data_IF_991609498575
#
_entry.id   IF_991609498575
#
_cell.length_a   1.000
_cell.length_b   1.000
_cell.length_c   1.000
_cell.angle_alpha   90.00
_cell.angle_beta   90.00
_cell.angle_gamma   90.00
#
_symmetry.space_group_name_H-M   'P 1'
#
loop_
_entity.id
_entity.type
_entity.pdbx_description
1 polymer ?
#
# COMPACT_ATOMS: atom_id res chain seq x y z
N UNK A 1 -3.18 6.51 -34.50
CA UNK A 1 -4.04 6.20 -33.44
C UNK A 1 -3.76 7.13 -32.30
N UNK A 2 -4.79 7.21 -31.63
CA UNK A 2 -4.62 8.03 -30.30
C UNK A 2 -4.15 6.92 -29.67
N UNK A 3 -3.87 7.81 -28.36
CA UNK A 3 -2.91 6.99 -27.63
C UNK A 3 -3.75 5.58 -26.47
N UNK A 4 -3.98 5.04 -26.18
CA UNK A 4 -4.63 3.98 -25.37
C UNK A 4 -4.78 4.75 -24.55
N UNK A 5 -5.97 5.63 -23.57
CA UNK A 5 -6.17 5.78 -22.15
C UNK A 5 -5.76 5.01 -21.45
N UNK A 6 -4.53 4.68 -21.04
CA UNK A 6 -3.83 3.55 -19.64
C UNK A 6 -4.51 3.24 -18.35
N UNK A 7 -5.43 2.41 -18.14
CA UNK A 7 -6.32 2.62 -16.97
C UNK A 7 -5.33 2.04 -16.03
N UNK A 8 -4.97 3.25 -15.24
CA UNK A 8 -3.89 2.81 -14.17
C UNK A 8 -4.41 2.08 -12.89
N UNK A 9 -3.25 1.04 -12.51
CA UNK A 9 -3.37 0.19 -11.88
C UNK A 9 -4.19 0.91 -10.31
N UNK A 10 -5.72 0.54 -9.60
CA UNK A 10 -6.00 0.77 -8.52
C UNK A 10 -5.20 1.22 -7.21
N UNK A 11 -4.05 0.25 -7.50
CA UNK A 11 -3.37 0.37 -5.61
C UNK A 11 -2.41 1.39 -6.51
N UNK A 12 -1.95 1.61 -7.47
CA UNK A 12 -1.18 2.78 -7.60
C UNK A 12 -1.58 4.17 -7.77
N UNK A 13 -3.19 4.09 -8.07
CA UNK A 13 -3.64 5.59 -7.91
C UNK A 13 -3.87 6.25 -6.67
N UNK A 14 -4.14 4.97 -5.75
CA UNK A 14 -4.36 5.46 -4.47
C UNK A 14 -3.20 5.45 -3.58
N UNK A 15 -1.88 4.82 -3.58
CA UNK A 15 -0.22 5.17 -3.57
C UNK A 15 0.11 6.31 -3.55
N UNK A 16 -0.02 6.55 -5.07
CA UNK A 16 0.06 7.78 -5.35
C UNK A 16 -0.68 8.65 -4.77
N UNK A 17 -2.33 8.78 -4.26
CA UNK A 17 -2.87 9.77 -3.79
C UNK A 17 -2.55 10.07 -2.39
N UNK A 18 -1.86 8.85 -1.41
CA UNK A 18 -1.08 9.17 -0.12
C UNK A 18 0.02 9.69 0.04
N UNK A 19 0.88 9.62 -1.22
CA UNK A 19 2.12 10.34 -1.28
C UNK A 19 2.09 11.94 -1.25
N UNK A 20 1.24 12.32 -2.30
CA UNK A 20 0.66 13.64 -2.54
C UNK A 20 -0.27 14.04 -1.20
N UNK A 21 -0.97 13.36 -0.43
CA UNK A 21 -1.04 13.76 0.88
C UNK A 21 -0.36 14.42 1.97
N UNK A 22 0.99 13.57 1.60
CA UNK A 22 2.09 13.00 2.61
C UNK A 22 3.11 14.26 2.57
N UNK A 23 3.19 14.65 1.26
CA UNK A 23 3.57 15.97 0.74
C UNK A 23 3.08 17.51 1.64
N UNK A 24 1.81 17.64 1.89
CA UNK A 24 0.91 18.73 1.73
C UNK A 24 1.02 18.68 3.43
N UNK A 25 0.64 17.68 4.00
CA UNK A 25 1.01 17.43 5.63
C UNK A 25 2.02 16.89 6.47
N UNK A 26 3.36 16.90 5.82
CA UNK A 26 4.40 16.98 6.53
C UNK A 26 4.40 14.98 6.98
N UNK A 27 3.90 14.05 6.55
CA UNK A 27 3.50 12.70 7.09
C UNK A 27 4.09 11.87 7.14
N UNK A 28 4.78 11.15 7.66
CA UNK A 28 5.90 10.15 7.62
C UNK A 28 5.72 9.17 6.45
N UNK A 29 6.76 8.79 5.56
CA UNK A 29 6.75 8.00 4.59
C UNK A 29 7.95 6.86 4.31
N UNK A 30 7.43 5.92 4.39
CA UNK A 30 8.66 5.04 4.10
C UNK A 30 9.66 5.26 3.19
N UNK A 31 9.14 6.15 2.18
CA UNK A 31 9.65 6.84 0.81
C UNK A 31 10.04 5.33 0.04
N UNK A 32 10.47 6.05 -1.50
CA UNK A 32 10.84 4.94 -2.22
C UNK A 32 12.04 3.96 -2.11
N UNK A 33 13.21 4.33 -1.67
CA UNK A 33 13.83 3.45 -1.27
C UNK A 33 13.90 2.51 -0.19
N UNK A 34 13.25 2.06 0.43
CA UNK A 34 12.22 1.47 1.35
C UNK A 34 11.41 0.59 1.01
N UNK A 35 10.37 1.41 0.05
CA UNK A 35 9.50 0.71 -0.37
C UNK A 35 9.99 -0.55 -1.38
N UNK A 36 10.66 0.02 -2.30
CA UNK A 36 11.61 -0.96 -3.16
C UNK A 36 12.06 -2.25 -2.52
N UNK A 37 12.58 -2.32 -1.23
CA UNK A 37 13.69 -3.11 -0.81
C UNK A 37 12.15 -4.27 -0.02
N UNK A 38 11.29 -3.48 0.31
CA UNK A 38 9.71 -3.85 1.05
C UNK A 38 9.21 -4.87 -0.42
N UNK A 39 8.34 -4.38 -1.42
CA UNK A 39 8.70 -4.91 -2.49
C UNK A 39 9.11 -5.97 -3.59
N UNK A 40 11.04 -5.81 -3.25
CA UNK A 40 11.96 -7.35 -3.40
C UNK A 40 11.53 -7.95 -2.89
N UNK A 41 11.32 -7.74 -1.19
CA UNK A 41 11.68 -8.92 -0.55
C UNK A 41 10.21 -9.89 -0.71
N UNK A 42 9.27 -8.88 -0.62
CA UNK A 42 7.90 -9.68 -0.34
C UNK A 42 7.70 -10.59 -2.10
N UNK A 43 8.16 -9.93 -3.15
CA UNK A 43 8.12 -10.55 -4.33
C UNK A 43 8.95 -11.80 -4.67
N UNK A 44 10.25 -12.07 -4.22
CA UNK A 44 11.12 -12.71 -3.84
C UNK A 44 10.91 -14.15 -2.77
N UNK A 45 10.12 -13.63 -1.56
CA UNK A 45 9.55 -14.67 -0.99
C UNK A 45 8.49 -15.38 -1.11
N UNK A 46 7.49 -14.35 -1.25
CA UNK A 46 6.25 -14.80 -1.54
C UNK A 46 5.62 -15.50 -0.06
N UNK A 47 5.76 -14.65 0.77
CA UNK A 47 5.40 -14.88 1.90
C UNK A 47 3.97 -15.30 1.89
N UNK A 48 3.28 -16.44 2.92
CA UNK A 48 1.65 -16.73 2.88
C UNK A 48 1.20 -16.23 4.24
N UNK A 49 2.21 -15.39 4.99
CA UNK A 49 1.46 -14.65 6.50
C UNK A 49 2.22 -13.54 6.68
N UNK A 50 1.69 -11.87 6.55
CA UNK A 50 3.01 -10.81 6.89
C UNK A 50 1.78 -10.17 7.75
N UNK A 51 3.04 -9.55 8.78
CA UNK A 51 2.58 -8.81 9.87
C UNK A 51 2.91 -7.36 10.02
N UNK A 52 2.39 -6.68 9.79
CA UNK A 52 2.66 -4.98 10.00
C UNK A 52 2.26 -4.08 10.88
N UNK A 53 3.06 -3.28 11.58
CA UNK A 53 2.73 -2.92 12.75
C UNK A 53 3.41 -1.11 11.82
N UNK A 54 1.94 -0.93 12.58
CA UNK A 54 2.01 0.85 12.13
C UNK A 54 1.50 0.95 10.44
N UNK A 55 0.30 1.62 10.20
CA UNK A 55 -0.38 1.42 8.68
C UNK A 55 -0.10 2.89 8.54
N UNK A 56 -0.34 3.43 9.11
CA UNK A 56 -0.85 4.98 9.07
C UNK A 56 -1.96 5.40 8.10
N UNK A 57 -1.76 5.69 6.88
CA UNK A 57 -2.66 5.71 6.03
C UNK A 57 -2.81 4.76 4.55
N UNK A 58 -2.07 3.43 5.01
CA UNK A 58 -2.37 2.29 4.34
C UNK A 58 -1.33 1.91 3.19
N UNK A 59 0.11 2.88 3.12
CA UNK A 59 0.89 3.06 1.68
C UNK A 59 1.51 1.72 2.07
N UNK A 60 2.02 1.29 3.04
CA UNK A 60 3.09 0.04 2.93
C UNK A 60 2.48 -1.46 3.00
N UNK A 61 1.05 -1.42 3.74
CA UNK A 61 0.01 -2.04 3.25
C UNK A 61 -0.48 -2.75 1.86
N UNK A 62 -0.51 -1.66 1.18
CA UNK A 62 -1.14 -1.82 0.02
C UNK A 62 0.49 -2.13 -0.82
N UNK A 63 1.33 -1.57 -1.13
CA UNK A 63 2.69 -1.72 -1.61
C UNK A 63 2.68 -3.55 -0.97
N UNK A 64 3.02 -3.99 0.05
CA UNK A 64 3.24 -4.96 0.47
C UNK A 64 1.92 -5.96 -0.19
N UNK A 65 0.18 -5.82 -0.20
CA UNK A 65 -0.64 -6.60 -0.84
C UNK A 65 -0.49 -6.76 -2.46
N UNK A 66 0.26 -5.56 -2.76
CA UNK A 66 0.25 -5.88 -4.87
C UNK A 66 1.04 -6.14 -4.73
N UNK A 67 2.24 -6.56 -3.95
CA UNK A 67 3.37 -7.76 -4.24
C UNK A 67 3.20 -9.29 -3.43
N UNK A 68 2.67 -9.48 -3.21
CA UNK A 68 1.76 -10.74 -2.46
C UNK A 68 1.43 -11.59 -3.28
N UNK A 69 1.58 -12.52 -2.78
CA UNK A 69 0.59 -13.76 -4.13
C UNK A 69 -0.99 -14.06 -3.32
N UNK A 70 -1.67 -13.94 -4.37
CA UNK A 70 -3.43 -13.53 -4.04
C UNK A 70 -3.64 -14.37 -2.85
N UNK A 71 -2.98 -15.56 -2.22
CA UNK A 71 -3.43 -16.17 -1.56
C UNK A 71 -2.59 -15.99 0.27
N UNK A 72 -2.12 -14.66 0.12
CA UNK A 72 -1.36 -14.25 1.46
C UNK A 72 -2.37 -13.52 2.21
N UNK A 73 -2.21 -13.61 3.56
CA UNK A 73 -2.97 -13.22 4.86
C UNK A 73 -2.15 -12.18 5.05
N UNK A 74 -2.50 -10.64 5.20
CA UNK A 74 -1.75 -9.65 5.22
C UNK A 74 -3.00 -9.29 6.56
N UNK A 75 -1.91 -9.19 8.12
CA UNK A 75 -2.80 -8.24 9.09
C UNK A 75 -1.80 -7.46 9.65
N UNK A 76 -2.73 -5.96 9.44
CA UNK A 76 -2.54 -4.97 9.45
C UNK A 76 -2.51 -4.31 10.79
N UNK A 77 -1.78 -3.81 11.92
CA UNK A 77 -2.22 -3.29 13.19
C UNK A 77 -1.95 -2.05 13.00
N UNK A 78 -2.56 -0.60 13.50
CA UNK A 78 -2.48 0.49 13.59
C UNK A 78 -2.98 1.02 14.68
N UNK A 79 -2.65 2.01 15.65
CA UNK A 79 -2.89 2.01 17.24
C UNK A 79 -3.86 2.98 16.72
N UNK A 80 -3.54 4.03 15.89
CA UNK A 80 -5.05 5.61 16.27
C UNK A 80 -6.18 5.04 14.80
N UNK A 81 -7.22 4.82 15.43
CA UNK A 81 -8.69 4.12 14.99
C UNK A 81 -8.59 4.94 14.04
N UNK A 82 -8.85 6.01 13.77
CA UNK A 82 -9.07 7.05 12.49
C UNK A 82 -7.43 6.37 11.48
N UNK A 83 -6.57 6.56 11.55
CA UNK A 83 -5.65 6.06 10.54
C UNK A 83 -5.43 4.41 10.43
N UNK A 84 -6.48 3.53 11.25
CA UNK A 84 -7.08 2.50 10.86
C UNK A 84 -8.16 2.47 9.80
N UNK A 85 -9.04 2.84 9.97
CA UNK A 85 -10.25 3.42 8.95
C UNK A 85 -9.90 4.17 7.61
N UNK A 86 -9.09 5.10 7.84
CA UNK A 86 -8.33 5.35 6.55
C UNK A 86 -7.29 4.14 5.77
N UNK A 87 -6.51 3.80 6.95
CA UNK A 87 -5.82 2.43 5.63
C UNK A 87 -7.09 1.45 5.01
N UNK A 88 -8.07 0.81 6.06
CA UNK A 88 -9.29 0.14 5.36
C UNK A 88 -9.66 0.48 3.93
N UNK A 89 -10.38 1.61 3.97
CA UNK A 89 -10.87 2.52 2.77
C UNK A 89 -9.44 2.45 2.01
N UNK A 90 -8.48 2.77 2.16
CA UNK A 90 -7.57 2.97 1.01
C UNK A 90 -6.95 1.56 -0.10
N UNK A 91 -6.88 0.26 1.18
CA UNK A 91 -7.09 -0.94 0.96
C UNK A 91 -8.27 -0.96 0.42
N UNK A 92 -9.19 -0.97 0.19
CA UNK A 92 -10.26 -1.53 -0.78
C UNK A 92 -11.10 -0.20 -1.85
N UNK A 93 -10.49 0.93 -1.80
CA UNK A 93 -9.97 1.60 -3.42
C UNK A 93 -9.22 0.94 -4.04
N UNK A 94 -7.63 -0.34 -3.27
CA UNK A 94 -6.95 -0.17 -4.04
C UNK A 94 -7.28 -1.37 -4.80
N UNK A 95 -8.26 -2.16 -4.60
CA UNK A 95 -9.00 -3.63 -4.64
C UNK A 95 -8.26 -4.49 -3.93
N UNK A 96 -7.90 -4.70 -3.08
CA UNK A 96 -6.74 -5.32 -2.46
C UNK A 96 -7.33 -6.03 -1.07
N UNK A 97 -8.79 -5.99 -0.74
CA UNK A 97 -9.50 -7.42 0.49
C UNK A 97 -9.96 -8.52 -0.37
#
# INVERSE_FOLDING_TARGET
MPPSKQTLDPAETVMREIEEMGKRSFIPSIGPVKGRIIAEVVAKLKPRKILEVGALYGYSAILIAKNSPANAEITTVEKNPEHARMTEQNVERAQLE
#
